data_IF_242825090829
#
_entry.id   IF_242825090829
#
_cell.length_a   1.000
_cell.length_b   1.000
_cell.length_c   1.000
_cell.angle_alpha   90.00
_cell.angle_beta   90.00
_cell.angle_gamma   90.00
#
_symmetry.space_group_name_H-M   'P 1'
#
loop_
_entity.id
_entity.type
_entity.pdbx_description
1 polymer ?
#
# COMPACT_ATOMS: atom_id res chain seq x y z
N UNK A 1 -13.31 -23.16 -1.87
CA UNK A 1 -13.85 -22.01 -1.52
C UNK A 1 -12.63 -21.42 -0.84
N UNK A 2 -11.89 -20.58 -1.53
CA UNK A 2 -10.84 -20.44 -0.99
C UNK A 2 -10.78 -19.20 0.15
N UNK A 3 -10.27 -19.08 0.73
CA UNK A 3 -10.15 -17.74 1.96
C UNK A 3 -9.64 -16.74 1.52
N UNK A 4 -10.22 -15.46 0.84
CA UNK A 4 -10.12 -14.61 0.44
C UNK A 4 -9.83 -13.74 2.27
N UNK A 5 -8.98 -13.76 2.39
CA UNK A 5 -8.38 -13.08 3.83
C UNK A 5 -8.06 -11.60 2.86
N UNK A 6 -9.29 -10.87 3.50
CA UNK A 6 -8.81 -9.28 3.43
C UNK A 6 -7.57 -9.03 4.06
N UNK A 7 -6.65 -8.54 2.99
CA UNK A 7 -5.39 -8.26 2.37
C UNK A 7 -5.11 -7.23 3.61
N UNK A 8 -5.86 -6.63 3.76
CA UNK A 8 -5.68 -5.16 4.32
C UNK A 8 -4.84 -5.43 6.11
N UNK A 9 -5.73 -5.88 6.98
CA UNK A 9 -5.15 -5.92 7.68
C UNK A 9 -3.83 -5.80 8.65
N UNK A 10 -2.65 -6.05 7.30
CA UNK A 10 -1.30 -5.86 7.32
C UNK A 10 -0.73 -4.50 7.01
N UNK A 11 -1.33 -3.50 6.45
CA UNK A 11 -1.38 -2.01 6.38
C UNK A 11 -1.77 -1.33 7.36
N UNK A 12 -0.74 -0.91 7.82
CA UNK A 12 -1.04 0.52 9.47
C UNK A 12 -0.94 2.08 8.76
N UNK A 13 -1.37 2.82 9.44
CA UNK A 13 -0.62 3.80 8.98
C UNK A 13 0.52 4.33 9.96
N UNK A 14 1.51 5.42 8.84
CA UNK A 14 2.36 5.86 9.07
C UNK A 14 3.77 4.50 8.28
N UNK A 15 2.94 2.95 8.00
CA UNK A 15 3.95 2.36 7.47
C UNK A 15 4.53 2.13 5.70
N UNK A 16 5.64 2.08 5.61
CA UNK A 16 6.41 2.25 4.48
C UNK A 16 6.08 0.66 3.69
N UNK A 17 6.03 1.12 2.56
CA UNK A 17 5.61 -0.30 1.62
C UNK A 17 5.80 0.03 -0.01
N UNK A 18 4.99 -1.14 -0.98
CA UNK A 18 5.59 -0.37 -2.28
C UNK A 18 4.57 -0.23 -2.95
N UNK A 19 4.03 0.77 -3.64
CA UNK A 19 2.46 0.93 -4.74
C UNK A 19 3.47 0.11 -5.83
N UNK A 20 2.71 -1.15 -6.77
CA UNK A 20 3.08 -1.27 -7.76
C UNK A 20 2.35 -0.94 -9.24
N UNK A 21 2.91 0.11 -9.02
CA UNK A 21 2.24 0.72 -10.80
C UNK A 21 2.44 0.04 -11.96
N UNK A 22 1.54 -0.43 -12.82
CA UNK A 22 2.02 -0.86 -14.01
C UNK A 22 2.80 -0.15 -15.19
N UNK A 23 2.52 1.51 -15.15
CA UNK A 23 3.47 2.35 -15.97
C UNK A 23 4.35 2.68 -14.92
N UNK A 24 4.79 3.23 -14.37
CA UNK A 24 5.61 3.68 -13.24
C UNK A 24 7.00 2.89 -12.85
N UNK A 25 6.27 1.39 -12.09
CA UNK A 25 7.09 0.52 -11.64
C UNK A 25 6.57 0.50 -10.41
N UNK A 26 7.40 -0.17 -9.37
CA UNK A 26 7.67 -0.07 -7.79
C UNK A 26 8.07 0.88 -7.43
N UNK A 27 6.90 1.82 -6.50
CA UNK A 27 7.83 2.94 -5.75
C UNK A 27 7.27 2.69 -4.15
N UNK A 28 8.38 3.60 -3.47
CA UNK A 28 8.32 3.38 -1.96
C UNK A 28 7.08 4.47 -1.68
N UNK A 29 5.58 4.05 -0.47
CA UNK A 29 5.05 5.13 -0.25
C UNK A 29 4.94 4.96 1.43
N UNK A 30 4.31 6.36 1.92
CA UNK A 30 3.87 5.92 3.26
C UNK A 30 2.57 5.70 2.97
N UNK A 31 1.74 4.79 4.11
CA UNK A 31 0.91 5.25 4.56
C UNK A 31 0.05 6.09 5.37
N UNK A 32 -1.06 6.96 4.52
CA UNK A 32 -1.34 7.92 5.30
C UNK A 32 -3.12 7.97 5.90
N UNK A 33 -3.67 6.71 5.35
CA UNK A 33 -5.02 6.51 5.80
C UNK A 33 -5.70 5.17 5.46
N UNK A 34 -6.03 3.93 5.88
CA UNK A 34 -6.59 2.67 5.69
C UNK A 34 -8.03 2.70 5.52
N UNK A 35 -8.82 2.59 4.30
CA UNK A 35 -10.34 2.62 4.13
C UNK A 35 -10.44 0.74 3.40
N UNK A 36 -10.94 -0.31 4.22
CA UNK A 36 -11.11 -0.91 3.51
C UNK A 36 -10.44 -1.79 2.77
N UNK A 37 -10.40 -1.77 1.25
CA UNK A 37 -9.57 -2.34 0.76
C UNK A 37 -8.57 -1.39 -0.75
N UNK A 38 -8.69 -0.02 0.06
CA UNK A 38 -8.07 1.30 -0.33
C UNK A 38 -7.10 2.08 0.72
N UNK A 39 -6.20 2.09 0.20
CA UNK A 39 -4.82 2.80 1.30
C UNK A 39 -4.70 4.30 0.19
N UNK A 40 -5.01 5.16 1.04
CA UNK A 40 -4.32 6.57 0.92
C UNK A 40 -2.85 6.49 0.98
N UNK A 41 -2.00 6.81 0.20
CA UNK A 41 -0.25 6.68 0.03
C UNK A 41 0.57 8.49 -0.22
N UNK A 42 1.58 8.65 0.16
CA UNK A 42 2.07 9.42 -0.27
C UNK A 42 3.31 8.67 -0.84
N UNK A 43 4.11 9.34 -1.86
CA UNK A 43 5.13 9.23 -2.52
C UNK A 43 6.20 10.39 -1.90
N UNK A 44 5.89 11.55 -1.62
CA UNK A 44 6.44 12.63 -0.82
C UNK A 44 6.60 13.54 -2.21
N UNK A 45 6.27 13.18 -3.58
CA UNK A 45 6.48 13.73 -4.52
C UNK A 45 5.60 14.59 -5.27
N UNK A 46 4.16 13.86 -5.33
CA UNK A 46 3.34 14.36 -5.40
C UNK A 46 1.71 14.70 -3.85
N UNK A 47 0.53 14.98 -4.53
CA UNK A 47 -0.59 14.86 -3.51
C UNK A 47 -0.48 13.53 -3.42
N UNK A 48 -1.08 13.19 -2.12
CA UNK A 48 -1.59 11.70 -1.87
C UNK A 48 -2.56 11.30 -2.88
N UNK A 49 -2.56 9.90 -3.17
CA UNK A 49 -3.76 9.45 -3.85
C UNK A 49 -3.89 8.32 -3.06
N UNK A 50 -5.16 7.30 -3.60
CA UNK A 50 -5.87 6.33 -3.37
C UNK A 50 -5.72 5.12 -4.20
N UNK A 51 -4.96 3.84 -3.55
CA UNK A 51 -4.44 2.66 -4.10
C UNK A 51 -4.85 1.66 -3.52
N UNK A 52 -5.33 0.66 -4.61
CA UNK A 52 -5.55 -0.99 -3.62
C UNK A 52 -4.83 -1.46 -3.28
N UNK A 53 -5.09 -2.23 -2.31
CA UNK A 53 -4.14 -3.31 -0.86
C UNK A 53 -3.71 -3.88 -1.61
N UNK A 54 -4.14 -4.45 -3.17
CA UNK A 54 -3.96 -5.56 -4.05
C UNK A 54 -2.48 -5.24 -4.58
N UNK A 55 -1.70 -4.10 -4.92
CA UNK A 55 -1.16 -3.16 -5.77
C UNK A 55 -0.30 -2.83 -5.05
N UNK A 56 -0.61 -2.92 -3.62
CA UNK A 56 0.69 -2.44 -2.64
C UNK A 56 1.62 -3.94 -1.88
N UNK A 57 2.61 -4.12 -1.69
CA UNK A 57 3.34 -5.05 -1.55
C UNK A 57 4.27 -4.22 0.12
N UNK A 58 4.04 -4.78 1.51
CA UNK A 58 4.80 -4.29 2.36
C UNK A 58 6.51 -4.50 2.15
N UNK A 59 6.82 -3.17 2.72
CA UNK A 59 8.08 -2.94 2.46
C UNK A 59 8.75 -3.89 3.86
N UNK A 60 9.13 -5.08 3.44
CA UNK A 60 9.68 -6.29 4.57
C UNK A 60 10.65 -6.22 5.39
N UNK A 61 10.93 -5.37 6.64
CA UNK A 61 12.00 -4.94 7.33
C UNK A 61 12.38 -6.10 8.08
N UNK A 62 13.07 -7.07 6.60
CA UNK A 62 13.58 -8.29 8.05
C UNK A 62 14.84 -7.73 8.37
N UNK A 63 14.65 -7.51 9.07
CA UNK A 63 16.41 -7.61 9.96
C UNK A 63 16.42 -8.75 11.31
#
# INVERSE_FOLDING_TARGET
MENKKSIAYNFKIGSRIYFNDEELGSMPCEVLEVKEDILVLDNGYDKPFEAKVSDCEPQDDSR
#
